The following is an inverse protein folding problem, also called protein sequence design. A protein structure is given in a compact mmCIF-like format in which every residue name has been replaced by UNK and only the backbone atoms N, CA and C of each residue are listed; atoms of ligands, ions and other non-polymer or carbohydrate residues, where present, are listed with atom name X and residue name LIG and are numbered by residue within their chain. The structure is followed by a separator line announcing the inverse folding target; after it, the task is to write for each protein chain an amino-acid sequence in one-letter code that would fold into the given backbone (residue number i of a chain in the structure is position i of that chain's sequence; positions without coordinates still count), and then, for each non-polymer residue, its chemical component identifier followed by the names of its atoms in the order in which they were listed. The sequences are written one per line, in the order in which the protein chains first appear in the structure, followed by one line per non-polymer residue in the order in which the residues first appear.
data_IF_788974427154
#
_entry.id   IF_788974427154
#
_cell.length_a   1.000
_cell.length_b   1.000
_cell.length_c   1.000
_cell.angle_alpha   90.00
_cell.angle_beta   90.00
_cell.angle_gamma   90.00
#
_symmetry.space_group_name_H-M   'P 1'
#
loop_
_entity.id
_entity.type
_entity.pdbx_description
1 polymer ?
#
# COMPACT_ATOMS: atom_id res chain seq x y z
N UNK A 1 -1.88 -18.83 13.60
CA UNK A 1 -1.94 -19.22 11.83
C UNK A 1 -1.51 -18.02 10.95
N UNK A 2 -0.46 -18.73 10.43
CA UNK A 2 0.27 -17.50 9.25
C UNK A 2 -0.65 -17.39 8.34
N UNK A 3 -1.13 -16.19 7.78
CA UNK A 3 -1.39 -15.91 6.58
C UNK A 3 -0.67 -15.57 5.57
N UNK A 4 -1.18 -15.86 4.04
CA UNK A 4 0.20 -15.15 2.88
C UNK A 4 0.22 -14.10 2.42
N UNK A 5 -1.40 -13.53 2.86
CA UNK A 5 -1.39 -12.12 2.61
C UNK A 5 -1.46 -11.08 3.53
N UNK A 6 -1.32 -9.88 3.20
CA UNK A 6 -1.24 -8.80 3.84
C UNK A 6 -2.70 -8.40 4.53
N UNK A 7 -3.21 -7.22 5.31
CA UNK A 7 -3.90 -6.43 5.14
C UNK A 7 -3.86 -5.19 4.81
N UNK A 8 -4.96 -4.23 4.71
CA UNK A 8 -4.70 -2.79 4.04
C UNK A 8 -4.16 -1.73 5.27
N UNK A 9 -4.18 -2.55 6.49
CA UNK A 9 -3.66 -1.74 8.11
C UNK A 9 -2.13 -1.96 7.94
N UNK A 10 -2.21 -3.31 7.41
CA UNK A 10 -0.21 -3.56 7.69
C UNK A 10 0.58 -2.92 6.17
N UNK A 11 -0.10 -3.17 5.06
CA UNK A 11 -0.17 -2.13 3.86
C UNK A 11 0.48 -0.73 4.10
N UNK A 12 -0.49 0.08 4.99
CA UNK A 12 -0.15 1.05 5.22
C UNK A 12 0.92 1.67 5.89
N UNK A 13 0.97 0.89 7.03
CA UNK A 13 1.86 1.02 8.03
C UNK A 13 3.15 1.12 7.33
N UNK A 14 3.60 -0.36 6.21
CA UNK A 14 4.59 -0.47 5.87
C UNK A 14 5.17 0.22 4.62
N UNK A 15 4.00 1.29 4.11
CA UNK A 15 4.69 1.87 2.95
C UNK A 15 4.76 3.15 3.64
N UNK A 16 4.02 4.09 4.87
CA UNK A 16 4.39 4.87 5.67
C UNK A 16 5.95 5.34 6.23
N UNK A 17 6.00 3.96 6.41
CA UNK A 17 7.12 3.58 6.99
C UNK A 17 8.38 3.56 6.19
N UNK A 18 8.41 2.68 5.13
CA UNK A 18 9.39 2.98 4.13
C UNK A 18 9.50 4.53 3.52
N UNK A 19 8.54 4.42 2.97
CA UNK A 19 8.72 6.21 1.92
C UNK A 19 8.46 7.94 3.30
N UNK A 20 8.04 7.10 4.45
CA UNK A 20 8.42 8.70 5.46
C UNK A 20 7.26 9.56 4.98
N UNK A 21 6.00 9.37 4.66
CA UNK A 21 5.29 9.97 4.44
C UNK A 21 3.69 9.50 4.64
N UNK A 22 2.36 10.16 4.32
CA UNK A 22 1.71 9.56 4.85
C UNK A 22 -0.34 9.31 3.88
N UNK A 23 -0.20 8.18 4.42
CA UNK A 23 -1.13 7.69 2.94
C UNK A 23 -2.45 8.49 3.51
N UNK A 24 -2.82 9.18 2.64
CA UNK A 24 -4.27 10.09 2.50
C UNK A 24 -5.24 9.66 1.64
N UNK A 25 -4.58 8.58 1.00
CA UNK A 25 -6.13 7.65 0.61
C UNK A 25 -5.83 6.24 -0.02
N UNK A 26 -6.32 5.41 0.32
CA UNK A 26 -6.08 3.73 0.17
C UNK A 26 -7.50 3.01 -0.46
N UNK A 27 -6.64 2.70 -1.33
CA UNK A 27 -8.41 1.34 -2.45
C UNK A 27 -7.88 0.34 -2.96
N UNK A 28 -9.03 -0.77 -3.01
CA UNK A 28 -8.21 -1.79 -3.30
C UNK A 28 -8.91 -2.05 -4.52
N UNK A 29 -7.94 -2.77 -5.33
CA UNK A 29 -8.21 -3.63 -6.89
C UNK A 29 -8.00 -4.37 -7.12
N UNK A 30 -8.58 -4.79 -7.99
CA UNK A 30 -8.60 -6.99 -8.41
C UNK A 30 -8.35 -6.79 -9.63
N UNK A 31 -7.60 -7.25 -10.15
CA UNK A 31 -7.05 -7.53 -11.16
C UNK A 31 -5.89 -8.70 -11.52
N UNK A 32 -6.73 -9.46 -12.41
CA UNK A 32 -6.78 -10.84 -12.94
C UNK A 32 -6.40 -12.05 -11.53
N UNK A 33 -7.24 -12.04 -11.11
CA UNK A 33 -7.18 -12.64 -9.74
C UNK A 33 -6.12 -12.27 -8.59
N UNK A 34 -5.80 -11.10 -8.55
CA UNK A 34 -4.75 -10.80 -8.15
C UNK A 34 -5.18 -9.35 -6.94
N UNK A 35 -5.16 -9.53 -5.37
CA UNK A 35 -5.73 -8.10 -5.04
C UNK A 35 -4.40 -7.05 -4.88
N UNK A 36 -4.57 -5.73 -5.39
CA UNK A 36 -3.68 -4.63 -4.93
C UNK A 36 -4.32 -3.81 -4.04
N UNK A 37 -3.49 -2.92 -3.20
CA UNK A 37 -3.73 -1.92 -2.78
C UNK A 37 -2.85 -0.53 -3.38
N UNK A 38 -3.43 0.13 -3.26
CA UNK A 38 -3.03 1.44 -4.46
C UNK A 38 -3.31 2.40 -3.46
N UNK A 39 -2.30 3.01 -3.15
CA UNK A 39 -2.54 3.96 -1.61
C UNK A 39 -1.98 5.17 -2.50
N UNK A 40 -2.59 6.36 -2.02
CA UNK A 40 -1.58 7.48 -2.30
C UNK A 40 -1.14 8.16 -0.85
N UNK A 41 0.00 8.91 -1.62
CA UNK A 41 1.19 9.26 0.05
C UNK A 41 1.33 10.76 -0.65
N UNK A 42 1.32 11.41 0.42
CA UNK A 42 1.99 12.68 1.14
C UNK A 42 3.16 12.82 1.71
N UNK A 43 3.93 13.43 1.74
CA UNK A 43 4.93 13.85 2.58
C UNK A 43 5.14 14.86 2.81
N UNK A 44 5.73 15.63 3.37
CA UNK A 44 6.24 16.61 4.50
C UNK A 44 7.05 17.92 3.39
N UNK A 45 6.51 17.54 2.58
CA UNK A 45 7.06 18.67 1.30
C UNK A 45 6.19 18.84 0.34
N UNK A 46 5.07 18.30 0.82
CA UNK A 46 3.35 18.42 -0.05
C UNK A 46 3.96 17.74 -1.42
N UNK A 47 4.37 16.65 -1.55
CA UNK A 47 4.73 16.09 -2.87
C UNK A 47 3.64 14.66 -2.28
N UNK A 48 2.86 14.42 -3.89
CA UNK A 48 1.96 13.27 -3.49
C UNK A 48 2.32 12.67 -4.86
N UNK A 49 2.31 10.85 -4.24
CA UNK A 49 2.53 9.95 -5.43
C UNK A 49 1.67 8.74 -5.00
N UNK A 50 1.38 7.90 -6.42
CA UNK A 50 0.57 6.57 -5.77
C UNK A 50 2.03 5.40 -6.07
N UNK A 51 1.22 4.27 -5.06
CA UNK A 51 1.93 3.22 -4.49
C UNK A 51 1.19 2.15 -4.65
N UNK A 52 1.40 1.04 -5.47
CA UNK A 52 1.07 0.02 -5.41
C UNK A 52 1.58 -1.09 -4.72
N UNK A 53 0.63 -2.07 -3.70
CA UNK A 53 1.48 -3.05 -2.85
C UNK A 53 0.38 -4.52 -3.08
N UNK A 54 1.14 -5.21 -3.63
CA UNK A 54 -0.03 -6.53 -3.50
C UNK A 54 0.08 -7.28 -2.82
N UNK A 55 -1.24 -7.30 -2.05
CA UNK A 55 -1.46 -8.07 -1.06
C UNK A 55 -1.35 -9.06 -0.59
N UNK A 56 -0.85 -9.95 -1.75
CA UNK A 56 -0.38 -11.36 -1.49
C UNK A 56 0.83 -11.58 -1.37
N UNK A 57 2.19 -11.03 -1.57
CA UNK A 57 3.22 -10.89 -1.98
C UNK A 57 4.29 -9.62 -1.11
N UNK A 58 2.97 -8.56 -0.59
CA UNK A 58 3.50 -7.76 -0.09
C UNK A 58 4.71 -6.94 -0.65
N UNK A 59 4.57 -7.04 -2.38
CA UNK A 59 5.73 -6.18 -2.68
C UNK A 59 5.18 -4.71 -3.53
N UNK A 60 5.61 -4.24 -3.35
CA UNK A 60 5.69 -2.47 -3.56
C UNK A 60 5.87 -2.26 -4.98
N UNK A 61 5.22 -1.75 -5.67
CA UNK A 61 5.42 -1.55 -7.04
C UNK A 61 5.39 -0.06 -7.38
#
# INVERSE_FOLDING_TARGET
MPRSGMSMDQAVRMVEDRYHARVVKAETQHDEGRTLYVLRLLNDAGKVWTVRDDAENGSVE
#
